data_IF_829845775175
#
_entry.id   IF_829845775175
#
_cell.length_a   1.000
_cell.length_b   1.000
_cell.length_c   1.000
_cell.angle_alpha   90.00
_cell.angle_beta   90.00
_cell.angle_gamma   90.00
#
_symmetry.space_group_name_H-M   'P 1'
#
loop_
_entity.id
_entity.type
_entity.pdbx_description
1 polymer ?
#
# COMPACT_ATOMS: atom_id res chain seq x y z
N UNK A 1 1.63 31.08 -6.46
CA UNK A 1 1.90 30.05 -8.06
C UNK A 1 3.21 31.35 -8.73
N UNK A 2 4.28 31.33 -8.59
CA UNK A 2 4.94 32.36 -9.46
C UNK A 2 5.09 32.15 -10.71
N UNK A 3 4.39 32.98 -11.87
CA UNK A 3 4.15 33.02 -13.13
C UNK A 3 5.31 33.05 -13.70
N UNK A 4 6.60 32.04 -14.49
CA UNK A 4 7.41 31.95 -15.41
C UNK A 4 6.99 31.91 -16.48
N UNK A 5 8.01 33.03 -17.62
CA UNK A 5 8.32 33.29 -18.35
C UNK A 5 9.37 32.82 -19.64
N UNK A 6 9.22 32.04 -19.70
CA UNK A 6 10.33 31.34 -20.92
C UNK A 6 10.67 31.98 -21.75
N UNK A 7 12.12 32.05 -22.49
CA UNK A 7 12.19 32.44 -24.22
C UNK A 7 12.96 31.39 -24.75
N UNK A 8 12.10 30.95 -25.85
CA UNK A 8 11.88 29.85 -26.51
C UNK A 8 12.59 30.46 -28.07
N UNK A 9 13.66 29.46 -28.34
CA UNK A 9 14.79 29.86 -29.06
C UNK A 9 13.98 28.56 -30.35
N UNK A 10 13.15 27.91 -30.17
CA UNK A 10 13.07 26.81 -30.95
C UNK A 10 11.42 26.25 -30.98
N UNK A 11 10.22 25.81 -32.12
CA UNK A 11 9.12 25.37 -31.80
C UNK A 11 9.44 24.31 -31.35
N UNK A 12 10.17 23.48 -31.59
CA UNK A 12 10.32 21.95 -31.24
C UNK A 12 10.61 22.24 -29.46
N UNK A 13 10.81 23.28 -28.55
CA UNK A 13 10.92 23.50 -27.13
C UNK A 13 9.26 23.86 -26.76
N UNK A 14 8.31 23.57 -27.44
CA UNK A 14 6.85 24.11 -27.43
C UNK A 14 6.38 22.26 -27.21
N UNK A 15 5.22 22.60 -26.43
CA UNK A 15 4.06 21.31 -26.83
C UNK A 15 3.38 21.49 -27.61
N UNK A 16 3.02 19.60 -28.23
CA UNK A 16 2.14 20.04 -29.58
C UNK A 16 0.82 20.90 -29.24
N UNK A 17 0.61 21.40 -30.32
CA UNK A 17 -0.65 22.43 -30.46
C UNK A 17 -1.75 21.82 -29.65
N UNK A 18 -2.28 21.81 -28.71
CA UNK A 18 -3.66 21.89 -28.53
C UNK A 18 -4.88 21.88 -29.80
N UNK A 19 -5.34 20.94 -30.27
CA UNK A 19 -6.57 21.21 -31.15
C UNK A 19 -7.40 21.75 -30.27
N UNK A 20 -7.92 22.88 -29.79
CA UNK A 20 -9.34 23.30 -29.81
C UNK A 20 -9.63 24.14 -31.09
N UNK A 21 -10.97 24.50 -31.19
CA UNK A 21 -11.51 25.09 -32.53
C UNK A 21 -11.30 26.84 -32.25
N UNK A 22 -10.35 27.07 -31.45
CA UNK A 22 -10.32 28.93 -31.45
C UNK A 22 -9.07 29.08 -32.39
N UNK A 23 -8.49 30.67 -32.61
CA UNK A 23 -7.79 31.47 -33.08
C UNK A 23 -6.94 31.18 -32.56
N UNK A 24 -6.68 30.93 -31.08
CA UNK A 24 -5.44 31.58 -30.26
C UNK A 24 -4.95 29.88 -29.93
N UNK A 25 -3.37 29.48 -30.16
CA UNK A 25 -2.50 28.32 -29.96
C UNK A 25 -2.31 28.36 -28.67
N UNK A 26 -2.67 27.64 -27.81
CA UNK A 26 -1.84 27.81 -26.26
C UNK A 26 -0.58 26.54 -26.43
N UNK A 27 0.32 26.88 -25.67
CA UNK A 27 1.61 26.04 -25.96
C UNK A 27 1.81 26.38 -24.48
N UNK A 28 2.58 25.41 -24.01
CA UNK A 28 3.60 25.32 -22.78
C UNK A 28 4.85 24.79 -23.24
N UNK A 29 6.10 24.63 -22.34
CA UNK A 29 7.22 23.81 -22.64
C UNK A 29 7.02 22.45 -22.96
N UNK A 30 8.05 21.57 -24.00
CA UNK A 30 8.04 20.32 -24.18
C UNK A 30 8.15 19.77 -23.24
N UNK A 31 9.57 20.16 -22.49
CA UNK A 31 9.65 19.49 -21.03
C UNK A 31 8.40 19.16 -20.27
N UNK A 32 7.58 20.44 -19.42
CA UNK A 32 6.31 20.22 -18.97
C UNK A 32 5.60 19.33 -19.48
N UNK A 33 5.06 19.57 -20.33
CA UNK A 33 4.38 18.80 -21.23
C UNK A 33 4.79 17.31 -21.48
N UNK A 34 5.47 16.84 -21.46
CA UNK A 34 6.26 15.54 -21.35
C UNK A 34 6.56 14.67 -20.14
N UNK A 35 6.67 15.81 -19.15
CA UNK A 35 6.62 15.56 -17.77
C UNK A 35 5.03 14.85 -17.32
N UNK A 36 4.19 15.68 -17.56
CA UNK A 36 3.12 16.09 -17.25
C UNK A 36 2.05 14.09 -17.84
N UNK A 37 2.68 14.38 -19.34
CA UNK A 37 1.87 12.91 -20.10
C UNK A 37 2.58 12.19 -19.38
N UNK A 38 3.78 12.02 -18.60
CA UNK A 38 4.36 11.09 -17.89
C UNK A 38 3.99 10.16 -17.05
N UNK A 39 3.44 11.55 -15.99
CA UNK A 39 2.61 11.58 -14.67
C UNK A 39 0.79 11.08 -15.09
N UNK A 40 0.52 11.32 -16.31
CA UNK A 40 -0.75 11.07 -16.75
C UNK A 40 -0.87 9.62 -17.01
N UNK A 41 0.14 8.94 -17.27
CA UNK A 41 0.51 7.47 -17.81
C UNK A 41 0.43 6.73 -17.02
N UNK A 42 1.23 7.21 -15.66
CA UNK A 42 1.27 6.62 -14.29
C UNK A 42 -0.29 6.65 -13.67
N UNK A 43 -1.07 7.59 -13.45
CA UNK A 43 -2.36 7.40 -13.16
C UNK A 43 -3.10 6.79 -13.92
N UNK A 44 -2.97 6.86 -14.81
CA UNK A 44 -4.03 6.08 -15.75
C UNK A 44 -3.84 4.15 -15.43
N UNK A 45 -2.31 3.57 -15.56
CA UNK A 45 -1.85 2.41 -15.32
C UNK A 45 -2.47 2.45 -13.50
N UNK A 46 -2.29 3.62 -12.91
CA UNK A 46 -2.91 2.68 -10.84
C UNK A 46 -4.21 2.61 -11.24
N UNK A 47 -5.25 3.44 -11.58
CA UNK A 47 -6.73 3.70 -11.99
C UNK A 47 -7.01 2.09 -12.28
N UNK A 48 -6.07 1.82 -13.66
CA UNK A 48 -6.38 0.80 -14.12
C UNK A 48 -6.18 -0.44 -13.30
N UNK A 49 -4.93 -0.29 -12.59
CA UNK A 49 -4.78 -1.63 -11.64
C UNK A 49 -5.72 -1.78 -10.53
N UNK A 50 -6.27 -0.54 -9.93
CA UNK A 50 -6.79 -0.62 -9.12
C UNK A 50 -8.66 -1.13 -9.14
N UNK A 51 -8.69 -0.84 -10.81
CA UNK A 51 -10.07 -1.07 -11.49
C UNK A 51 -10.28 -2.09 -11.13
N UNK A 52 -9.02 -3.34 -11.56
CA UNK A 52 -9.18 -4.60 -11.71
C UNK A 52 -8.63 -5.32 -10.45
N UNK A 53 -8.02 -4.52 -9.57
CA UNK A 53 -8.19 -5.54 -8.10
C UNK A 53 -9.56 -5.35 -7.59
N UNK A 54 -10.42 -3.99 -7.69
CA UNK A 54 -11.76 -4.23 -7.37
C UNK A 54 -12.58 -4.93 -7.85
N UNK A 55 -12.69 -5.13 -9.13
CA UNK A 55 -13.27 -6.17 -10.30
C UNK A 55 -13.00 -7.40 -9.10
N UNK A 56 -12.08 -7.69 -9.54
CA UNK A 56 -11.15 -9.10 -8.69
C UNK A 56 -12.34 -9.26 -6.95
N UNK A 57 -12.52 -8.43 -6.18
CA UNK A 57 -12.86 -8.67 -5.21
C UNK A 57 -14.06 -8.46 -4.99
N UNK A 58 -14.74 -7.56 -5.98
CA UNK A 58 -16.19 -7.55 -5.57
C UNK A 58 -16.52 -9.13 -6.45
N UNK A 59 -16.14 -9.78 -7.54
CA UNK A 59 -16.07 -10.81 -7.95
C UNK A 59 -16.14 -12.11 -6.82
N UNK A 60 -15.28 -12.19 -5.95
CA UNK A 60 -15.39 -13.01 -4.83
C UNK A 60 -16.15 -13.05 -3.86
N UNK A 61 -16.67 -11.58 -3.72
CA UNK A 61 -17.66 -10.88 -2.74
C UNK A 61 -18.71 -11.52 -3.21
N UNK A 62 -19.01 -11.58 -4.69
CA UNK A 62 -20.53 -12.11 -4.82
C UNK A 62 -20.30 -13.68 -5.07
N UNK A 63 -19.34 -14.48 -5.35
CA UNK A 63 -19.01 -15.94 -4.86
C UNK A 63 -19.58 -16.52 -3.35
N UNK A 64 -19.05 -15.42 -2.61
CA UNK A 64 -19.02 -15.65 -0.93
C UNK A 64 -20.30 -15.58 -0.89
N UNK A 65 -21.12 -14.72 -0.82
CA UNK A 65 -22.78 -14.55 -0.72
C UNK A 65 -23.29 -15.28 -1.44
N UNK A 66 -23.46 -16.33 -2.66
CA UNK A 66 -23.97 -17.27 -3.29
C UNK A 66 -23.76 -18.53 -2.08
N UNK A 67 -22.55 -18.35 -1.77
CA UNK A 67 -22.00 -19.62 -0.98
C UNK A 67 -23.16 -19.51 0.47
N UNK A 68 -22.78 -18.62 1.70
CA UNK A 68 -23.74 -18.08 2.47
C UNK A 68 -25.03 -18.56 1.90
N UNK A 69 -25.75 -17.76 1.27
CA UNK A 69 -27.26 -17.56 0.85
C UNK A 69 -27.26 -19.61 1.19
N UNK A 70 -26.87 -20.50 0.54
CA UNK A 70 -27.53 -21.77 -0.21
C UNK A 70 -27.07 -23.28 1.08
N UNK A 71 -26.53 -22.71 2.08
CA UNK A 71 -25.77 -24.21 2.92
C UNK A 71 -25.19 -23.92 3.97
N UNK A 72 -26.17 -24.58 5.22
CA UNK A 72 -25.05 -25.38 6.02
C UNK A 72 -24.73 -26.95 5.69
N UNK A 73 -24.72 -26.77 4.57
CA UNK A 73 -24.31 -28.29 3.97
C UNK A 73 -23.94 -28.04 2.09
N UNK A 74 -23.29 -28.73 2.15
CA UNK A 74 -22.37 -28.53 0.51
C UNK A 74 -22.58 -29.80 -0.15
N UNK A 75 -23.05 -30.57 -1.26
CA UNK A 75 -22.67 -31.50 -2.11
C UNK A 75 -21.21 -31.46 -2.64
N UNK A 76 -20.51 -32.24 -1.87
CA UNK A 76 -18.99 -32.00 -2.55
C UNK A 76 -18.33 -33.19 -2.30
N UNK A 77 -16.98 -33.79 -2.48
CA UNK A 77 -15.50 -35.03 -2.60
C UNK A 77 -16.13 -35.94 -3.70
N UNK A 78 -14.98 -36.90 -3.17
CA UNK A 78 -15.36 -37.94 -4.99
C UNK A 78 -15.78 -38.69 -4.65
N UNK A 79 -17.32 -38.92 -3.34
CA UNK A 79 -18.10 -39.87 -3.13
C UNK A 79 -19.28 -38.80 -3.07
N UNK A 80 -19.30 -37.67 -3.75
CA UNK A 80 -20.72 -36.92 -3.61
C UNK A 80 -21.47 -37.26 -2.30
N UNK A 81 -21.10 -36.70 -1.39
CA UNK A 81 -22.13 -36.55 -0.02
C UNK A 81 -21.85 -35.31 0.35
N UNK A 82 -23.24 -35.01 1.51
CA UNK A 82 -23.60 -33.77 2.03
C UNK A 82 -22.20 -33.37 3.17
N UNK A 83 -21.38 -32.28 2.89
CA UNK A 83 -20.28 -31.85 3.32
C UNK A 83 -20.56 -30.60 4.78
N UNK A 84 -19.88 -30.62 5.65
CA UNK A 84 -20.63 -29.33 6.32
C UNK A 84 -20.11 -27.91 5.34
N UNK A 85 -20.36 -27.06 4.91
CA UNK A 85 -19.97 -25.36 4.36
C UNK A 85 -18.76 -25.02 4.37
N UNK A 86 -18.47 -25.64 6.24
CA UNK A 86 -17.14 -24.88 6.67
C UNK A 86 -16.10 -25.32 5.56
N UNK A 87 -16.19 -26.77 6.06
CA UNK A 87 -15.09 -26.98 5.56
C UNK A 87 -14.80 -27.54 3.81
N UNK A 88 -15.69 -26.66 3.49
CA UNK A 88 -15.89 -26.60 1.84
C UNK A 88 -15.52 -24.91 1.39
N UNK A 89 -15.46 -24.19 2.20
CA UNK A 89 -15.94 -22.56 1.65
C UNK A 89 -14.68 -22.29 0.60
N UNK A 90 -15.13 -21.60 -0.63
CA UNK A 90 -13.99 -21.29 -1.21
C UNK A 90 -12.91 -20.46 -1.26
N UNK A 91 -11.90 -20.77 -1.53
CA UNK A 91 -10.69 -19.67 -1.01
C UNK A 91 -10.68 -18.14 -1.56
N UNK A 92 -10.12 -17.53 -1.13
CA UNK A 92 -10.27 -16.02 -1.08
C UNK A 92 -9.06 -15.14 -1.34
N UNK A 93 -8.73 -15.49 -3.02
CA UNK A 93 -7.27 -15.15 -3.63
C UNK A 93 -7.22 -13.38 -3.41
N UNK A 94 -8.07 -13.29 -4.19
CA UNK A 94 -8.41 -11.24 -3.97
C UNK A 94 -8.04 -11.20 -2.43
N UNK A 95 -9.15 -11.01 -1.71
CA UNK A 95 -8.99 -11.05 -0.19
C UNK A 95 -7.53 -10.74 0.26
N UNK A 96 -7.03 -12.20 0.08
CA UNK A 96 -5.54 -12.86 0.91
C UNK A 96 -4.40 -11.52 -0.21
N UNK A 97 -4.25 -11.18 -1.16
CA UNK A 97 -3.48 -10.47 -1.97
C UNK A 97 -3.65 -8.82 -1.48
N UNK A 98 -5.02 -8.88 -0.98
CA UNK A 98 -4.97 -7.07 -0.71
C UNK A 98 -4.87 -6.74 1.25
N UNK A 99 -4.83 -8.09 1.82
CA UNK A 99 -4.05 -8.08 2.85
C UNK A 99 -2.33 -8.31 3.17
N UNK A 100 -2.25 -8.50 2.10
CA UNK A 100 -0.50 -8.52 1.95
C UNK A 100 -0.14 -7.61 1.56
N UNK A 101 -1.05 -6.52 0.79
CA UNK A 101 -0.78 -5.06 0.50
C UNK A 101 -1.20 -4.42 1.52
N UNK A 102 -1.52 -4.44 2.11
CA UNK A 102 -2.24 -3.43 3.03
C UNK A 102 -1.35 -3.74 4.60
N UNK A 103 -0.63 -4.83 4.65
CA UNK A 103 0.05 -5.24 5.83
C UNK A 103 1.47 -4.64 5.23
N UNK A 104 1.82 -4.41 4.07
CA UNK A 104 2.63 -3.84 3.20
C UNK A 104 2.95 -2.38 3.43
N UNK A 105 1.73 -1.67 3.25
CA UNK A 105 1.16 -0.71 3.91
C UNK A 105 1.61 -0.02 5.64
N UNK A 106 1.65 -0.83 5.84
CA UNK A 106 1.48 -0.94 7.36
C UNK A 106 3.16 -0.32 7.82
N UNK A 107 3.67 -1.39 6.94
CA UNK A 107 5.18 -1.75 7.27
C UNK A 107 6.34 -0.13 6.71
N UNK A 108 5.84 0.16 5.90
CA UNK A 108 5.80 1.57 4.82
C UNK A 108 5.96 2.38 6.38
N UNK A 109 4.24 2.66 6.51
CA UNK A 109 3.97 3.53 7.64
C UNK A 109 5.14 3.29 8.97
N UNK A 110 5.34 2.48 9.28
CA UNK A 110 6.37 2.17 10.44
C UNK A 110 7.58 2.60 10.05
N UNK A 111 8.26 2.54 9.15
CA UNK A 111 9.77 2.25 8.22
C UNK A 111 9.60 4.24 8.29
N UNK A 112 8.82 4.86 7.59
CA UNK A 112 8.45 6.38 7.54
C UNK A 112 8.45 6.47 8.88
N UNK A 113 7.23 6.47 9.76
CA UNK A 113 7.20 7.21 11.35
C UNK A 113 8.84 7.26 11.76
N UNK A 114 9.59 6.11 12.03
CA UNK A 114 10.95 6.22 12.65
C UNK A 114 11.66 7.09 11.44
N UNK A 115 11.96 6.97 10.12
CA UNK A 115 13.05 7.73 9.58
C UNK A 115 12.87 9.57 9.63
N UNK A 116 11.28 9.96 10.24
CA UNK A 116 10.83 11.30 10.55
C UNK A 116 10.71 11.49 11.95
N UNK A 117 10.79 10.70 12.62
CA UNK A 117 11.01 11.05 14.36
C UNK A 117 13.11 11.08 14.07
N UNK A 118 13.52 10.17 13.81
CA UNK A 118 15.19 10.71 13.61
C UNK A 118 15.60 12.57 13.02
N UNK A 119 14.57 12.34 11.59
CA UNK A 119 14.78 13.78 10.97
C UNK A 119 14.24 14.85 11.75
N UNK A 120 13.23 14.79 12.82
CA UNK A 120 12.79 15.89 13.64
C UNK A 120 13.68 15.39 14.83
N UNK A 121 14.76 14.93 15.26
CA UNK A 121 15.20 15.35 16.33
C UNK A 121 14.64 14.15 18.07
N UNK A 122 13.89 13.30 17.43
CA UNK A 122 13.32 13.01 18.37
C UNK A 122 14.07 11.37 18.55
N UNK A 123 14.74 10.93 17.75
CA UNK A 123 15.71 9.55 17.91
C UNK A 123 16.98 9.97 18.23
N UNK A 124 17.99 10.06 19.23
CA UNK A 124 19.01 10.32 19.78
C UNK A 124 19.96 9.42 19.25
N UNK A 125 20.06 9.14 17.75
CA UNK A 125 21.03 7.47 17.66
C UNK A 125 21.47 8.25 16.50
N UNK A 126 23.20 7.45 16.21
CA UNK A 126 23.73 7.29 15.13
C UNK A 126 22.90 6.88 13.64
N UNK A 127 23.11 8.13 13.01
CA UNK A 127 22.28 7.37 11.49
C UNK A 127 22.58 6.39 11.18
N UNK A 128 23.76 5.14 11.11
CA UNK A 128 23.95 3.91 10.69
C UNK A 128 22.83 3.10 11.41
N UNK A 129 22.71 3.53 12.86
CA UNK A 129 21.49 2.25 13.71
C UNK A 129 20.20 2.75 12.74
N UNK A 130 20.30 3.46 12.90
CA UNK A 130 18.44 4.53 12.67
C UNK A 130 17.98 3.69 11.01
N UNK A 131 19.56 3.60 10.15
CA UNK A 131 19.52 3.28 8.66
C UNK A 131 19.06 1.88 9.14
N UNK A 132 19.80 1.07 9.95
CA UNK A 132 19.65 0.03 9.93
C UNK A 132 18.63 -1.07 10.52
N UNK A 133 18.02 -0.15 11.13
CA UNK A 133 16.51 -0.34 11.82
C UNK A 133 15.30 -0.07 10.88
N UNK A 134 15.11 0.72 10.27
CA UNK A 134 14.37 1.23 9.29
C UNK A 134 14.50 0.50 7.92
N UNK A 135 15.57 -0.69 7.32
CA UNK A 135 15.53 -1.28 6.69
C UNK A 135 15.04 -2.08 7.23
N UNK A 136 15.59 -2.81 8.39
CA UNK A 136 15.11 -3.93 8.98
C UNK A 136 13.56 -4.24 8.77
N UNK A 137 12.80 -3.06 9.45
CA UNK A 137 11.34 -2.79 9.21
C UNK A 137 10.57 -3.12 7.89
N UNK A 138 11.33 -2.80 6.92
CA UNK A 138 11.22 -2.54 5.46
C UNK A 138 11.72 -3.86 4.95
N UNK A 139 12.43 -4.68 5.48
CA UNK A 139 12.72 -6.48 4.59
C UNK A 139 11.30 -7.12 5.49
N UNK A 140 11.00 -6.86 6.67
CA UNK A 140 9.67 -7.87 6.63
C UNK A 140 8.43 -7.84 6.00
N UNK A 141 8.75 -7.08 4.40
CA UNK A 141 8.08 -7.41 3.32
C UNK A 141 8.27 -8.44 2.92
N UNK A 142 9.28 -8.78 2.58
CA UNK A 142 9.97 -10.17 2.13
C UNK A 142 9.30 -11.53 2.68
N UNK A 143 9.29 -11.21 4.05
CA UNK A 143 8.94 -12.47 5.20
C UNK A 143 7.21 -12.59 4.80
N UNK A 144 6.11 -11.24 4.33
CA UNK A 144 5.07 -11.37 4.42
C UNK A 144 4.92 -12.14 3.17
N UNK A 145 5.87 -11.58 1.82
CA UNK A 145 5.67 -12.58 0.37
C UNK A 145 5.65 -13.68 1.07
N UNK A 146 7.36 -14.35 1.41
CA UNK A 146 6.96 -15.68 1.65
C UNK A 146 6.29 -16.57 2.92
N UNK A 147 4.85 -16.22 3.50
CA UNK A 147 3.90 -16.41 4.74
C UNK A 147 4.98 -15.73 6.29
N UNK A 148 4.01 -15.71 6.85
CA UNK A 148 4.19 -14.63 8.03
C UNK A 148 5.16 -15.63 9.03
N UNK A 149 6.36 -15.11 9.05
CA UNK A 149 7.59 -15.59 9.94
C UNK A 149 6.83 -15.83 10.99
N UNK A 150 7.62 -17.45 11.40
CA UNK A 150 7.13 -17.84 13.04
C UNK A 150 7.90 -17.79 14.15
N UNK A 151 8.49 -16.13 13.68
CA UNK A 151 8.55 -15.34 15.04
C UNK A 151 8.00 -15.08 15.68
N UNK A 152 6.52 -14.73 15.11
CA UNK A 152 5.51 -14.46 16.36
C UNK A 152 5.46 -13.31 16.83
N UNK A 153 6.06 -12.27 16.16
CA UNK A 153 5.84 -11.00 16.40
C UNK A 153 4.77 -10.21 16.11
N UNK A 154 3.42 -10.75 17.16
CA UNK A 154 2.13 -10.06 16.54
C UNK A 154 2.53 -9.18 17.71
N UNK A 155 1.54 -7.93 17.25
CA UNK A 155 1.20 -6.73 17.47
C UNK A 155 1.22 -6.54 19.01
N UNK A 156 1.18 -7.88 19.91
CA UNK A 156 0.98 -8.23 21.57
C UNK A 156 2.46 -7.39 21.91
N UNK A 157 3.63 -7.95 21.24
CA UNK A 157 5.22 -8.11 21.38
C UNK A 157 5.22 -6.56 21.75
N UNK A 158 5.08 -5.44 20.99
CA UNK A 158 4.66 -4.18 21.03
C UNK A 158 3.80 -3.44 21.97
N UNK A 159 2.75 -4.18 22.08
CA UNK A 159 1.95 -3.59 23.51
C UNK A 159 2.29 -3.83 24.58
N UNK A 160 3.07 -5.30 24.72
CA UNK A 160 3.59 -5.45 25.85
C UNK A 160 4.88 -4.86 26.46
N UNK A 161 5.63 -4.55 25.56
CA UNK A 161 6.61 -3.48 25.52
C UNK A 161 6.49 -2.32 26.47
N UNK A 162 5.16 -2.02 25.30
CA UNK A 162 4.61 -0.10 26.07
C UNK A 162 4.18 -0.48 27.45
N UNK A 163 3.70 -1.34 27.61
CA UNK A 163 3.05 -1.90 29.15
C UNK A 163 4.20 -1.71 30.05
N UNK A 164 5.47 -2.31 30.12
CA UNK A 164 6.26 -2.54 31.14
C UNK A 164 7.78 -1.09 30.73
N UNK A 165 7.70 -0.68 29.98
CA UNK A 165 8.00 1.17 29.65
C UNK A 165 6.82 1.86 30.54
N UNK A 166 6.11 1.71 30.37
CA UNK A 166 5.12 2.46 31.57
C UNK A 166 5.32 2.16 33.30
N UNK A 167 5.52 0.75 33.31
CA UNK A 167 5.69 1.00 34.74
C UNK A 167 6.92 1.19 34.81
N UNK A 168 7.97 0.98 34.23
CA UNK A 168 9.58 1.57 34.36
C UNK A 168 9.64 3.40 34.94
N UNK A 169 8.48 3.73 33.70
CA UNK A 169 8.49 5.48 33.86
C UNK A 169 7.82 5.80 35.01
N UNK A 170 6.88 4.85 35.72
CA UNK A 170 5.92 5.42 36.69
C UNK A 170 7.00 5.00 38.39
N UNK A 171 7.84 4.48 38.03
CA UNK A 171 8.83 3.67 39.17
C UNK A 171 9.76 4.46 39.41
N UNK A 172 10.17 5.04 38.03
CA UNK A 172 11.35 6.68 38.22
C UNK A 172 10.51 7.95 38.57
N UNK A 173 9.45 8.17 38.52
CA UNK A 173 9.25 9.54 38.65
C UNK A 173 8.59 9.47 40.31
N UNK A 174 8.72 8.10 40.72
CA UNK A 174 8.33 7.73 42.35
C UNK A 174 9.65 8.02 43.44
N UNK A 175 10.70 8.31 42.83
CA UNK A 175 12.05 8.30 43.50
C UNK A 175 12.60 9.50 43.56
#
# INVERSE_FOLDING_TARGET
>A
MKTKIYTVAHPEELSPPLTNQGFCVDVVLASDYAELERELRTYEAAASNLGAKVAALAAENSALNKFIYNSCYVWAGENASWHQAIDHAPETPATDAAIVELRSEGINFAASRLAAAFNHGFVEKPMAEVFDVVRMILTAKEDLANGPAADGLSGEYAEQALLDWEKQLRAEASE
#
